data_IF_585062278156
#
_entry.id   IF_585062278156
#
_cell.length_a   1.000
_cell.length_b   1.000
_cell.length_c   1.000
_cell.angle_alpha   90.00
_cell.angle_beta   90.00
_cell.angle_gamma   90.00
#
_symmetry.space_group_name_H-M   'P 1'
#
loop_
_entity.id
_entity.type
_entity.pdbx_description
1 polymer ?
#
# COMPACT_ATOMS: atom_id res chain seq x y z
N UNK A 1 -6.82 -27.71 -9.00
CA UNK A 1 -5.25 -27.89 -9.52
C UNK A 1 -4.29 -26.89 -9.95
N UNK A 2 -3.19 -26.86 -9.89
CA UNK A 2 -2.45 -25.43 -9.91
C UNK A 2 -2.10 -24.27 -11.38
N UNK A 3 -2.52 -25.48 -12.27
CA UNK A 3 -3.03 -24.74 -13.33
C UNK A 3 -4.42 -23.58 -13.78
N UNK A 4 -5.26 -23.91 -13.05
CA UNK A 4 -6.47 -23.48 -12.94
C UNK A 4 -5.97 -21.81 -12.16
N UNK A 5 -5.46 -22.35 -10.89
CA UNK A 5 -5.36 -20.76 -10.40
C UNK A 5 -4.25 -20.00 -11.06
N UNK A 6 -2.93 -20.51 -11.61
CA UNK A 6 -2.23 -19.68 -12.07
C UNK A 6 -3.09 -19.09 -13.45
N UNK A 7 -4.08 -19.39 -14.10
CA UNK A 7 -4.45 -18.70 -15.40
C UNK A 7 -5.53 -17.67 -14.98
N UNK A 8 -5.97 -18.00 -13.56
CA UNK A 8 -6.74 -16.79 -13.11
C UNK A 8 -5.75 -15.86 -12.82
N UNK A 9 -4.87 -15.88 -11.87
CA UNK A 9 -4.07 -15.13 -11.18
C UNK A 9 -3.65 -14.22 -12.55
N UNK A 10 -2.80 -14.79 -13.46
CA UNK A 10 -2.34 -13.69 -14.86
C UNK A 10 -3.17 -12.87 -15.27
N UNK A 11 -4.50 -13.10 -15.01
CA UNK A 11 -5.71 -12.74 -15.69
C UNK A 11 -5.63 -11.21 -14.99
N UNK A 12 -6.24 -11.55 -13.71
CA UNK A 12 -6.10 -10.57 -12.33
C UNK A 12 -4.81 -10.07 -12.70
N UNK A 13 -4.01 -10.33 -13.03
CA UNK A 13 -2.40 -9.19 -12.79
C UNK A 13 -2.49 -8.31 -14.39
N UNK A 14 -3.67 -8.29 -15.48
CA UNK A 14 -3.31 -8.22 -16.48
C UNK A 14 -4.54 -6.59 -16.04
N UNK A 15 -5.46 -7.17 -15.45
CA UNK A 15 -6.24 -6.13 -15.11
C UNK A 15 -5.55 -5.15 -13.84
N UNK A 16 -5.35 -6.00 -12.99
CA UNK A 16 -4.06 -4.75 -12.18
C UNK A 16 -2.89 -3.79 -12.65
N UNK A 17 -2.43 -4.33 -13.63
CA UNK A 17 -1.76 -3.62 -14.67
C UNK A 17 -2.26 -2.57 -15.00
N UNK A 18 -3.44 -2.71 -15.73
CA UNK A 18 -4.44 -1.65 -16.72
C UNK A 18 -4.78 -0.71 -15.87
N UNK A 19 -5.51 -0.90 -14.58
CA UNK A 19 -5.23 0.18 -13.68
C UNK A 19 -4.51 1.01 -12.23
N UNK A 20 -3.26 0.69 -13.02
CA UNK A 20 -2.14 0.72 -12.11
C UNK A 20 -2.23 0.47 -10.40
N UNK A 21 -2.88 -0.75 -10.36
CA UNK A 21 -2.78 -1.42 -8.83
C UNK A 21 -2.28 -2.47 -8.95
N UNK A 22 -1.04 -2.88 -7.86
CA UNK A 22 -0.57 -4.03 -7.54
C UNK A 22 -1.36 -4.92 -7.46
N UNK A 23 -1.87 -6.15 -7.89
CA UNK A 23 -2.92 -6.95 -7.65
C UNK A 23 -3.13 -7.24 -6.26
N UNK A 24 -4.11 -7.78 -5.79
CA UNK A 24 -4.18 -8.09 -4.39
C UNK A 24 -4.76 -9.08 -3.95
N UNK A 25 -4.82 -10.21 -5.07
CA UNK A 25 -5.46 -11.51 -5.43
C UNK A 25 -5.03 -13.03 -4.55
N UNK A 26 -4.12 -12.78 -3.77
CA UNK A 26 -3.31 -13.79 -2.64
C UNK A 26 -3.39 -13.16 -1.10
N UNK A 27 -4.66 -13.12 -0.48
CA UNK A 27 -5.04 -13.02 1.22
C UNK A 27 -4.47 -14.39 1.75
N UNK A 28 -3.60 -15.23 0.83
CA UNK A 28 -2.73 -16.79 1.61
C UNK A 28 -1.45 -16.09 1.69
N UNK A 29 -0.58 -15.70 2.48
CA UNK A 29 1.34 -15.60 2.33
C UNK A 29 1.78 -15.25 0.97
N UNK A 30 1.95 -14.38 0.28
CA UNK A 30 2.40 -14.21 -0.79
C UNK A 30 3.35 -13.23 -1.16
N UNK A 31 4.10 -13.22 -2.20
CA UNK A 31 4.95 -12.45 -3.14
C UNK A 31 4.73 -11.03 -2.90
N UNK A 32 3.12 -10.48 -3.24
CA UNK A 32 3.30 -9.16 -3.28
C UNK A 32 3.08 -8.10 -1.37
N UNK A 33 2.42 -9.34 -0.73
CA UNK A 33 2.82 -8.98 0.61
C UNK A 33 3.93 -9.00 0.69
N UNK A 34 4.99 -9.87 0.77
CA UNK A 34 6.05 -10.05 0.61
C UNK A 34 6.95 -8.91 0.21
N UNK A 35 6.66 -8.58 -0.97
CA UNK A 35 7.34 -7.25 -1.29
C UNK A 35 7.15 -6.13 -1.19
N UNK A 36 5.70 -6.01 -0.45
CA UNK A 36 5.30 -4.92 0.51
C UNK A 36 6.12 -4.89 1.85
N UNK A 37 6.50 -6.04 2.96
CA UNK A 37 7.00 -6.02 3.65
C UNK A 37 8.49 -5.68 3.41
N UNK A 38 9.24 -6.32 2.05
CA UNK A 38 10.48 -5.81 1.78
C UNK A 38 10.66 -4.31 1.23
N UNK A 39 9.77 -3.99 0.65
CA UNK A 39 9.78 -2.76 0.65
C UNK A 39 10.03 -1.18 1.67
N UNK A 40 9.05 -1.92 2.88
CA UNK A 40 9.08 -1.14 4.05
C UNK A 40 10.00 -1.74 5.13
N UNK A 41 10.63 -2.95 4.60
CA UNK A 41 11.88 -2.47 5.74
C UNK A 41 13.34 -1.99 5.15
N UNK A 42 13.96 -2.32 3.78
CA UNK A 42 14.30 -1.81 2.97
C UNK A 42 14.40 -0.24 3.11
N UNK A 43 13.06 0.43 3.20
CA UNK A 43 12.82 1.62 3.62
C UNK A 43 13.09 2.27 5.07
N UNK A 44 13.15 1.31 6.07
CA UNK A 44 13.46 1.42 7.34
C UNK A 44 14.77 1.22 7.32
N UNK A 45 15.73 0.17 6.86
CA UNK A 45 17.40 0.17 6.70
C UNK A 45 17.90 1.19 5.92
N UNK A 46 17.12 2.02 4.97
CA UNK A 46 17.90 2.97 4.22
C UNK A 46 17.78 4.48 5.10
N UNK A 47 16.71 4.63 6.12
CA UNK A 47 16.55 5.82 6.65
C UNK A 47 17.50 5.09 8.24
N UNK A 48 17.53 4.27 8.60
CA UNK A 48 18.77 4.21 9.37
C UNK A 48 20.31 4.52 8.62
N UNK A 49 20.48 3.99 7.71
CA UNK A 49 21.98 4.17 7.16
C UNK A 49 21.92 5.66 7.21
N UNK A 50 20.61 6.59 6.24
CA UNK A 50 21.49 7.65 6.07
C UNK A 50 19.84 9.02 6.46
N UNK A 51 20.80 9.24 7.95
CA UNK A 51 19.33 9.53 8.87
C UNK A 51 18.96 11.26 8.39
N UNK A 52 20.30 11.92 7.80
CA UNK A 52 20.08 12.76 7.22
C UNK A 52 19.15 12.93 5.99
N UNK A 53 18.65 12.67 5.17
CA UNK A 53 17.94 12.61 4.50
C UNK A 53 16.57 12.46 5.13
N UNK A 54 15.95 11.91 6.32
CA UNK A 54 14.72 11.91 6.50
C UNK A 54 14.69 13.22 7.02
N UNK A 55 16.06 13.80 7.91
CA UNK A 55 15.94 14.95 8.44
C UNK A 55 15.45 16.16 7.72
N UNK A 56 15.89 16.05 6.96
CA UNK A 56 15.81 17.02 5.59
C UNK A 56 14.77 17.11 5.15
N UNK A 57 13.82 15.46 5.00
CA UNK A 57 12.59 15.54 4.67
C UNK A 57 12.19 16.42 6.02
N UNK A 58 12.15 16.03 7.25
CA UNK A 58 11.26 16.33 8.03
C UNK A 58 11.54 18.04 8.16
N UNK A 59 12.49 18.74 8.27
CA UNK A 59 13.17 19.95 7.86
C UNK A 59 12.13 20.92 6.90
N UNK A 60 11.29 20.45 5.95
CA UNK A 60 10.50 20.91 4.97
C UNK A 60 9.25 20.54 5.31
N UNK A 61 8.55 20.64 6.59
CA UNK A 61 7.28 20.47 7.35
C UNK A 61 7.40 21.52 8.01
N UNK A 62 6.63 21.93 8.56
CA UNK A 62 6.15 23.42 9.28
C UNK A 62 7.08 22.74 10.78
N UNK A 63 7.02 24.05 11.54
CA UNK A 63 7.60 23.87 12.69
C UNK A 63 6.80 23.07 13.55
N UNK A 64 5.97 22.92 13.62
CA UNK A 64 4.62 22.19 14.82
C UNK A 64 4.93 20.97 14.18
N UNK A 65 4.77 20.53 12.80
CA UNK A 65 4.82 19.20 12.03
C UNK A 65 6.37 18.47 12.16
N UNK A 66 7.61 19.21 12.55
CA UNK A 66 8.74 18.28 12.54
C UNK A 66 8.76 17.60 13.70
N UNK A 67 8.77 17.95 14.92
CA UNK A 67 8.85 17.58 16.23
C UNK A 67 8.42 15.78 16.24
N UNK A 68 6.63 15.88 15.72
CA UNK A 68 5.82 14.54 15.40
C UNK A 68 6.43 13.79 14.26
N UNK A 69 6.84 14.53 13.04
CA UNK A 69 7.16 13.90 12.10
C UNK A 69 8.30 13.25 12.54
N UNK A 70 9.40 13.99 13.20
CA UNK A 70 10.51 13.10 13.32
C UNK A 70 10.51 12.07 14.64
N UNK A 71 9.50 12.04 15.30
CA UNK A 71 9.12 10.82 16.46
C UNK A 71 8.48 9.50 15.96
N UNK A 72 7.32 10.41 14.59
CA UNK A 72 6.94 9.13 13.74
C UNK A 72 7.88 8.08 13.31
N UNK A 73 8.97 9.08 12.58
CA UNK A 73 10.20 8.03 11.96
C UNK A 73 10.83 7.29 12.89
N UNK A 74 11.31 8.24 14.28
CA UNK A 74 11.82 7.19 14.93
C UNK A 74 11.34 5.72 15.66
N UNK A 75 9.79 5.87 15.66
CA UNK A 75 9.18 4.53 15.91
C UNK A 75 9.20 3.78 14.92
N UNK A 76 9.03 4.27 13.57
CA UNK A 76 8.97 3.26 12.24
C UNK A 76 10.45 2.61 12.49
N UNK A 77 11.50 3.49 12.37
CA UNK A 77 12.47 2.43 12.37
C UNK A 77 13.03 1.68 13.61
N UNK A 78 12.13 1.64 14.47
CA UNK A 78 12.81 1.23 15.82
C UNK A 78 12.29 -0.22 16.08
N UNK A 79 13.15 -1.00 16.52
CA UNK A 79 13.39 -2.39 16.32
C UNK A 79 11.58 -2.88 17.24
N UNK A 80 10.85 -2.45 17.84
CA UNK A 80 9.87 -2.59 18.41
C UNK A 80 8.93 -3.43 17.23
N UNK A 81 8.07 -4.12 17.88
CA UNK A 81 7.00 -5.06 16.88
C UNK A 81 5.84 -4.14 16.03
N UNK A 82 5.15 -4.46 14.99
CA UNK A 82 4.44 -3.23 14.50
C UNK A 82 3.20 -3.01 14.96
N UNK A 83 2.54 -3.74 16.30
CA UNK A 83 1.33 -3.46 16.49
C UNK A 83 1.91 -2.61 17.55
N UNK A 84 2.94 -2.67 18.58
CA UNK A 84 3.20 -1.21 19.30
C UNK A 84 4.08 -0.15 18.47
N UNK A 85 4.70 -0.31 17.38
CA UNK A 85 4.51 1.03 16.61
C UNK A 85 3.23 1.55 16.34
N UNK A 86 2.44 0.75 15.75
CA UNK A 86 1.19 1.17 15.67
C UNK A 86 0.40 2.16 16.86
N UNK A 87 0.51 1.70 17.90
CA UNK A 87 -0.39 2.29 19.03
C UNK A 87 0.66 3.51 19.87
N UNK A 88 1.90 3.43 19.57
CA UNK A 88 2.75 4.75 19.57
C UNK A 88 2.31 5.70 18.69
N UNK A 89 2.22 5.62 17.75
CA UNK A 89 1.80 6.08 16.47
C UNK A 89 0.73 6.88 16.53
N UNK A 90 -0.69 6.22 16.88
CA UNK A 90 -1.40 6.94 17.12
C UNK A 90 -1.66 7.72 18.77
N UNK A 91 -0.96 6.97 19.61
CA UNK A 91 -1.03 7.93 20.86
C UNK A 91 -0.39 9.32 20.47
N UNK A 92 0.69 9.26 19.56
CA UNK A 92 1.21 10.37 19.48
C UNK A 92 -0.01 11.59 18.45
N UNK A 93 -0.35 10.75 17.27
CA UNK A 93 -1.51 11.50 16.14
C UNK A 93 -2.78 12.26 17.20
N UNK A 94 -3.43 10.97 18.29
CA UNK A 94 -4.58 11.89 19.10
C UNK A 94 -4.29 13.79 19.69
N UNK A 95 -2.96 13.61 19.75
CA UNK A 95 -2.80 15.02 20.58
C UNK A 95 -2.34 15.72 19.63
N UNK A 96 -2.39 15.51 18.11
CA UNK A 96 -1.66 16.99 17.39
C UNK A 96 -3.22 17.79 16.65
N UNK A 97 -2.95 18.80 16.40
CA UNK A 97 -4.00 19.22 15.56
C UNK A 97 -4.15 19.32 14.34
N UNK A 98 -5.48 19.18 13.70
CA UNK A 98 -5.95 18.83 12.75
C UNK A 98 -5.09 19.02 11.58
N UNK A 99 -4.71 20.72 11.16
CA UNK A 99 -3.75 21.20 10.04
C UNK A 99 -2.31 20.04 10.28
N UNK A 100 -1.77 19.86 11.47
CA UNK A 100 -0.64 19.08 11.60
C UNK A 100 -0.03 18.00 11.41
N UNK A 101 -1.79 16.66 11.49
CA UNK A 101 -2.02 15.66 10.89
C UNK A 101 -1.91 15.62 9.73
N UNK A 102 -2.90 16.38 8.70
CA UNK A 102 -3.10 16.34 7.54
C UNK A 102 -1.84 16.49 7.18
N UNK A 103 -1.05 17.77 7.23
CA UNK A 103 0.71 17.78 7.19
C UNK A 103 1.58 16.22 6.93
N UNK A 104 1.74 15.87 7.86
CA UNK A 104 2.33 14.72 8.37
C UNK A 104 1.81 13.59 7.67
N UNK A 105 0.13 13.32 7.38
CA UNK A 105 -0.54 12.21 6.19
C UNK A 105 0.46 12.56 4.75
N UNK A 106 0.07 13.90 4.50
CA UNK A 106 0.48 13.88 3.36
C UNK A 106 2.14 13.87 2.63
N UNK A 107 3.02 14.19 3.52
CA UNK A 107 3.91 13.81 3.79
C UNK A 107 4.61 12.28 3.63
N UNK A 108 3.66 11.70 4.85
CA UNK A 108 3.87 9.62 4.79
C UNK A 108 3.32 9.45 3.13
N UNK A 109 2.07 10.14 2.84
CA UNK A 109 1.93 9.57 1.02
C UNK A 109 3.21 10.16 -0.48
N UNK A 110 3.29 10.90 0.39
CA UNK A 110 4.26 11.65 -0.61
C UNK A 110 5.89 10.35 -0.64
N UNK A 111 6.10 10.17 0.80
CA UNK A 111 7.54 9.00 0.43
C UNK A 111 6.91 7.56 0.16
N UNK A 112 5.62 7.25 0.41
CA UNK A 112 5.05 5.93 0.11
C UNK A 112 5.03 5.97 -1.50
N UNK A 113 4.58 6.74 -2.21
CA UNK A 113 4.45 7.01 -3.85
C UNK A 113 6.05 6.99 -4.33
N UNK A 114 7.30 7.86 -3.63
CA UNK A 114 8.71 7.69 -4.20
C UNK A 114 9.11 6.31 -3.84
N UNK A 115 8.50 5.01 -2.95
CA UNK A 115 8.99 4.06 -3.31
C UNK A 115 8.00 3.10 -3.64
N UNK A 116 7.02 3.19 -4.26
CA UNK A 116 5.91 2.95 -5.28
C UNK A 116 5.15 2.59 -4.42
N UNK A 117 4.62 2.80 -3.24
CA UNK A 117 3.67 2.02 -2.16
C UNK A 117 2.56 3.30 -2.74
N UNK A 118 0.83 2.78 -2.78
CA UNK A 118 -0.38 3.33 -2.44
C UNK A 118 -0.25 3.27 -0.75
N UNK A 119 -1.24 4.54 -0.74
CA UNK A 119 -1.87 4.14 0.45
C UNK A 119 -3.32 3.41 0.76
N UNK A 120 -3.64 3.20 1.54
CA UNK A 120 -4.91 2.40 2.00
C UNK A 120 -5.84 3.07 0.67
N UNK A 121 -6.09 4.91 1.02
CA UNK A 121 -7.55 4.89 0.57
C UNK A 121 -7.33 5.07 -1.10
N UNK A 122 -5.66 5.14 -1.72
CA UNK A 122 -5.66 5.37 -3.22
C UNK A 122 -6.27 3.64 -3.66
N UNK A 123 -5.87 2.47 -2.82
CA UNK A 123 -6.26 1.35 -3.00
C UNK A 123 -7.59 1.19 -3.06
N UNK A 124 -8.31 1.50 -2.31
CA UNK A 124 -9.95 1.38 -1.89
C UNK A 124 -10.48 2.49 -3.54
N UNK A 125 -10.00 3.78 -3.51
CA UNK A 125 -10.36 4.33 -5.10
C UNK A 125 -10.50 3.59 -6.04
N UNK A 126 -8.98 3.15 -6.53
CA UNK A 126 -9.08 2.13 -7.11
C UNK A 126 -10.31 1.09 -7.77
N UNK A 127 -10.01 0.27 -6.68
CA UNK A 127 -11.06 -0.80 -6.19
C UNK A 127 -12.50 -0.29 -6.34
N UNK A 128 -12.88 0.63 -6.10
CA UNK A 128 -14.03 1.57 -6.61
C UNK A 128 -14.55 1.54 -8.27
N UNK A 129 -13.14 2.01 -8.77
CA UNK A 129 -13.41 2.41 -10.05
C UNK A 129 -13.41 1.23 -10.82
N UNK A 130 -12.49 0.01 -10.25
CA UNK A 130 -12.73 -0.84 -11.19
C UNK A 130 -14.25 -1.87 -10.92
N UNK A 131 -14.42 -1.99 -9.91
CA UNK A 131 -15.86 -2.56 -9.58
C UNK A 131 -16.60 -1.79 -10.08
N UNK A 132 -17.29 -0.42 -10.55
CA UNK A 132 -17.82 0.48 -11.36
C UNK A 132 -17.64 0.42 -12.82
N UNK A 133 -16.26 -0.28 -12.81
CA UNK A 133 -16.22 -0.72 -14.63
C UNK A 133 -16.88 -2.12 -14.90
N UNK A 134 -16.77 -2.91 -14.36
CA UNK A 134 -17.06 -4.25 -14.16
C UNK A 134 -18.55 -4.15 -14.05
N UNK A 135 -19.02 -3.40 -13.00
CA UNK A 135 -20.55 -3.24 -13.62
C UNK A 135 -21.52 -2.55 -14.73
N UNK A 136 -20.26 -1.39 -14.97
CA UNK A 136 -20.87 -0.98 -16.58
C UNK A 136 -20.21 -2.01 -17.78
N UNK A 137 -19.87 -2.85 -18.20
CA UNK A 137 -19.25 -3.68 -18.58
C UNK A 137 -19.36 -5.14 -18.26
N UNK A 138 -20.46 -5.40 -17.80
CA UNK A 138 -20.57 -7.27 -17.62
C UNK A 138 -20.05 -8.15 -18.76
N UNK A 139 -20.54 -7.80 -19.91
CA UNK A 139 -19.40 -8.45 -20.90
C UNK A 139 -18.35 -8.05 -21.21
N UNK A 140 -17.46 -7.69 -20.60
CA UNK A 140 -16.27 -7.61 -20.64
C UNK A 140 -15.53 -8.30 -20.01
N UNK A 141 -16.18 -8.42 -18.49
CA UNK A 141 -15.85 -9.28 -17.79
C UNK A 141 -15.91 -10.89 -18.20
N UNK A 142 -17.49 -11.11 -18.46
CA UNK A 142 -17.63 -12.42 -18.79
C UNK A 142 -16.62 -13.28 -19.87
N UNK A 143 -16.22 -11.81 -21.22
CA UNK A 143 -15.36 -12.46 -22.18
C UNK A 143 -14.47 -12.61 -21.34
N UNK A 144 -13.80 -12.03 -20.60
CA UNK A 144 -12.41 -11.79 -19.46
C UNK A 144 -12.58 -13.69 -18.98
N UNK A 145 -13.83 -13.86 -18.51
CA UNK A 145 -13.75 -15.49 -17.62
C UNK A 145 -13.72 -16.12 -18.83
N UNK A 146 -14.16 -16.03 -19.72
CA UNK A 146 -14.61 -17.26 -21.22
C UNK A 146 -13.01 -17.47 -21.69
N UNK A 147 -12.22 -16.51 -21.57
CA UNK A 147 -10.79 -17.09 -21.69
C UNK A 147 -9.98 -17.89 -20.78
N UNK A 148 -10.27 -18.24 -19.74
CA UNK A 148 -9.93 -18.67 -18.72
C UNK A 148 -10.12 -19.90 -19.42
N UNK A 149 -9.77 -21.51 -18.26
CA UNK A 149 -9.55 -22.83 -18.93
C UNK A 149 -11.16 -23.09 -18.20
N UNK A 150 -11.64 -23.86 -18.68
CA UNK A 150 -13.10 -24.33 -18.20
C UNK A 150 -13.15 -24.63 -16.63
N UNK A 151 -12.01 -25.13 -16.30
CA UNK A 151 -11.85 -25.42 -15.03
C UNK A 151 -11.73 -24.30 -14.26
N UNK A 152 -11.03 -22.82 -14.59
CA UNK A 152 -11.20 -21.69 -14.07
C UNK A 152 -12.34 -21.17 -14.59
N UNK A 153 -13.15 -21.38 -15.17
CA UNK A 153 -14.44 -20.79 -15.27
C UNK A 153 -15.57 -20.75 -14.41
N UNK A 154 -15.58 -21.60 -13.40
CA UNK A 154 -16.65 -22.46 -12.68
C UNK A 154 -15.93 -21.53 -11.35
N UNK A 155 -17.27 -21.68 -10.13
CA UNK A 155 -16.45 -21.44 -9.13
C UNK A 155 -16.11 -22.24 -8.12
N UNK A 156 -14.99 -22.99 -7.72
CA UNK A 156 -14.85 -24.18 -6.76
C UNK A 156 -15.41 -24.66 -6.02
#
# INVERSE_FOLDING_TARGET
PYDVLGEINARLEQIARKIRVTPLHHLSHTHAHDDYVDKLHRLADHIKANPDEARAGVAKLSEAAQKPAGEIIKIFVSDKDDKTKYEEVQALKATLPASVKAEIENHKTQLAHKIGLLTLDEIVARLEVLASHIKAHPEEARAGVAKLSEAAQKPA
#
